data_IF_592146851977
#
_entry.id   IF_592146851977
#
_cell.length_a   1.000
_cell.length_b   1.000
_cell.length_c   1.000
_cell.angle_alpha   90.00
_cell.angle_beta   90.00
_cell.angle_gamma   90.00
#
_symmetry.space_group_name_H-M   'P 1'
#
loop_
_entity.id
_entity.type
_entity.pdbx_description
1 polymer ?
#
# COMPACT_ATOMS: atom_id res chain seq x y z
N UNK A 1 -2.01 -22.68 13.42
CA UNK A 1 -1.47 -20.99 12.66
C UNK A 1 -3.01 -20.87 11.49
N UNK A 2 -3.53 -20.48 12.57
CA UNK A 2 -5.66 -20.35 11.43
C UNK A 2 -5.28 -19.21 10.47
N UNK A 3 -5.46 -19.31 9.36
CA UNK A 3 -4.79 -18.55 7.85
C UNK A 3 -6.25 -18.30 7.85
N UNK A 4 -6.85 -17.24 8.86
CA UNK A 4 -7.73 -16.21 9.12
C UNK A 4 -7.36 -15.70 8.16
N UNK A 5 -8.35 -15.65 6.64
CA UNK A 5 -7.92 -14.62 5.69
C UNK A 5 -7.97 -12.81 6.38
N UNK A 6 -7.31 -12.18 5.61
CA UNK A 6 -7.30 -10.39 6.48
C UNK A 6 -8.42 -10.28 6.18
N UNK A 7 -8.70 -9.29 7.29
CA UNK A 7 -10.16 -8.66 7.34
C UNK A 7 -10.34 -8.16 5.96
N UNK A 8 -11.94 -8.36 5.60
CA UNK A 8 -11.98 -7.89 4.19
C UNK A 8 -11.73 -6.16 4.41
N UNK A 9 -11.09 -5.86 3.18
CA UNK A 9 -10.71 -4.57 3.49
C UNK A 9 -11.87 -3.56 4.15
N UNK A 10 -11.43 -2.29 4.43
CA UNK A 10 -12.99 -1.54 4.96
C UNK A 10 -13.44 -0.55 3.17
N UNK A 11 -14.80 -0.60 3.34
CA UNK A 11 -15.50 -0.30 2.10
C UNK A 11 -14.73 0.98 1.34
N UNK A 12 -13.97 1.67 0.58
CA UNK A 12 -13.59 2.53 0.28
C UNK A 12 -12.15 2.44 0.34
N UNK A 13 -11.81 0.97 0.76
CA UNK A 13 -10.18 0.96 0.47
C UNK A 13 -9.54 0.62 -0.95
N UNK A 14 -8.49 1.60 -1.27
CA UNK A 14 -7.87 1.51 -2.64
C UNK A 14 -7.16 -0.51 -2.79
N UNK A 15 -7.17 -0.70 -4.00
CA UNK A 15 -6.54 -1.95 -4.59
C UNK A 15 -4.85 -1.62 -4.37
N UNK A 16 -4.40 -2.17 -3.17
CA UNK A 16 -3.11 -1.76 -3.86
C UNK A 16 -2.38 -2.24 -4.66
N UNK A 17 -2.55 -3.18 -5.18
CA UNK A 17 -1.54 -4.11 -6.63
C UNK A 17 -2.57 -3.53 -7.83
N UNK A 18 -3.24 -2.43 -7.90
CA UNK A 18 -3.80 -1.93 -8.69
C UNK A 18 -2.88 0.29 -8.60
N UNK A 19 -3.04 0.48 -7.67
CA UNK A 19 -2.54 1.53 -7.20
C UNK A 19 -1.02 1.96 -7.40
N UNK A 20 -0.48 1.12 -6.49
CA UNK A 20 0.86 1.45 -5.98
C UNK A 20 1.71 1.00 -7.80
N UNK A 21 1.67 0.36 -8.36
CA UNK A 21 1.93 -0.18 -9.61
C UNK A 21 1.62 1.71 -10.80
N UNK A 22 0.64 2.27 -10.66
CA UNK A 22 0.64 3.63 -11.29
C UNK A 22 1.58 4.39 -10.59
N UNK A 23 2.43 4.12 -9.67
CA UNK A 23 3.24 5.14 -8.49
C UNK A 23 4.86 4.81 -8.58
N UNK A 24 5.23 5.96 -8.61
CA UNK A 24 6.63 5.61 -8.86
C UNK A 24 7.23 5.24 -7.19
N UNK A 25 8.48 4.62 -6.99
CA UNK A 25 9.41 4.29 -6.58
C UNK A 25 9.39 5.19 -5.17
N UNK A 26 9.76 6.72 -5.33
CA UNK A 26 9.74 7.63 -4.66
C UNK A 26 8.48 8.32 -4.15
N UNK A 27 7.55 8.53 -4.70
CA UNK A 27 6.15 8.69 -4.47
C UNK A 27 5.50 7.65 -3.95
N UNK A 28 5.90 6.72 -3.86
CA UNK A 28 5.38 5.43 -3.12
C UNK A 28 5.72 5.77 -1.46
N UNK A 29 7.53 5.94 -1.83
CA UNK A 29 8.23 6.02 -0.55
C UNK A 29 7.51 7.24 0.34
N UNK A 30 7.00 8.67 -0.05
CA UNK A 30 6.13 10.02 -0.27
C UNK A 30 5.28 9.45 0.87
N UNK A 31 4.13 8.93 0.22
CA UNK A 31 2.57 8.70 0.60
C UNK A 31 3.07 7.55 2.01
N UNK A 32 3.86 6.98 2.12
CA UNK A 32 4.43 6.03 3.07
C UNK A 32 4.48 6.97 4.33
N UNK A 33 5.41 7.57 4.07
CA UNK A 33 6.12 8.58 4.94
C UNK A 33 5.27 9.79 5.60
N UNK A 34 4.74 10.43 4.13
CA UNK A 34 3.37 11.44 4.51
C UNK A 34 2.41 11.36 5.33
N UNK A 35 1.73 10.14 4.71
CA UNK A 35 0.14 9.84 4.37
C UNK A 35 -0.42 10.47 3.27
N UNK A 36 0.45 11.20 2.32
CA UNK A 36 -0.61 11.58 1.13
C UNK A 36 0.14 11.01 0.01
N UNK A 37 -0.55 10.74 -0.54
CA UNK A 37 -0.79 10.11 -2.03
C UNK A 37 -0.36 10.32 -3.15
N UNK A 38 0.43 10.65 -4.24
CA UNK A 38 0.92 11.49 -5.53
C UNK A 38 -0.35 12.16 -5.69
N UNK A 39 -1.73 11.49 -5.58
CA UNK A 39 -2.76 12.49 -6.49
C UNK A 39 -3.26 13.63 -5.03
N UNK A 40 -2.54 13.61 -4.18
CA UNK A 40 -3.03 14.64 -3.26
C UNK A 40 -3.98 14.16 -1.91
N UNK A 41 -4.20 12.99 -1.96
CA UNK A 41 -5.23 12.36 -1.14
C UNK A 41 -4.97 12.02 -0.09
N UNK A 42 -5.27 12.20 1.34
CA UNK A 42 -4.82 11.49 2.59
C UNK A 42 -5.42 10.35 2.78
N UNK A 43 -4.27 9.75 2.77
CA UNK A 43 -4.63 8.00 3.23
C UNK A 43 -5.30 7.59 4.88
N UNK A 44 -6.03 7.00 4.67
CA UNK A 44 -6.80 6.39 5.68
C UNK A 44 -6.66 6.30 6.53
N UNK A 45 -7.24 6.48 8.22
CA UNK A 45 -6.71 5.57 8.99
C UNK A 45 -6.94 4.17 9.11
N UNK A 46 -7.77 3.27 8.61
CA UNK A 46 -7.59 1.96 8.10
C UNK A 46 -6.53 1.37 7.60
N UNK A 47 -5.90 2.53 7.02
CA UNK A 47 -4.49 1.92 6.16
C UNK A 47 -3.30 2.06 7.23
N UNK A 48 -2.64 1.09 7.76
CA UNK A 48 -1.50 0.95 8.42
C UNK A 48 -0.33 1.97 7.91
N UNK A 49 -0.60 3.09 7.38
CA UNK A 49 0.34 3.34 6.12
C UNK A 49 1.63 3.95 7.25
N UNK A 50 1.32 4.23 8.74
CA UNK A 50 1.91 5.30 9.67
C UNK A 50 3.42 4.26 10.20
N UNK A 51 2.91 2.84 10.38
CA UNK A 51 3.25 1.82 10.40
C UNK A 51 4.65 1.08 9.28
N UNK A 52 4.05 1.16 8.10
CA UNK A 52 4.70 1.34 6.93
C UNK A 52 6.04 1.90 6.80
N UNK A 53 5.39 3.47 7.14
CA UNK A 53 6.53 4.32 6.96
C UNK A 53 7.57 4.60 7.94
N UNK A 54 7.25 3.67 8.61
CA UNK A 54 8.54 3.22 9.79
C UNK A 54 9.53 2.41 9.41
N UNK A 55 9.27 1.33 8.38
CA UNK A 55 10.40 0.49 7.67
C UNK A 55 11.05 1.47 7.13
N UNK A 56 12.34 0.43 7.04
CA UNK A 56 14.11 1.35 6.41
C UNK A 56 13.34 1.02 4.78
N UNK A 57 14.39 1.70 4.29
CA UNK A 57 13.94 2.10 2.73
C UNK A 57 14.22 0.88 2.09
N UNK A 58 15.15 -0.20 2.48
CA UNK A 58 15.10 -1.84 1.79
C UNK A 58 13.99 -2.46 1.92
N UNK A 59 13.37 -2.42 3.19
CA UNK A 59 11.96 -2.85 3.43
C UNK A 59 10.61 -2.58 2.72
N UNK A 60 10.77 -0.79 2.69
CA UNK A 60 10.26 -0.16 1.36
C UNK A 60 10.32 -0.66 0.61
N UNK A 61 11.76 -0.70 0.07
CA UNK A 61 11.53 -0.93 -1.74
C UNK A 61 11.17 -2.20 -1.78
N UNK A 62 11.54 -3.53 -0.75
CA UNK A 62 10.93 -5.18 -1.59
C UNK A 62 9.44 -4.60 -1.22
N UNK A 63 8.53 -3.67 -0.38
CA UNK A 63 7.26 -4.04 -0.54
C UNK A 63 6.70 -3.46 -1.99
N UNK A 64 7.06 -2.91 -2.20
CA UNK A 64 7.18 -1.99 -3.47
C UNK A 64 7.22 -3.00 -4.86
N UNK A 65 8.43 -3.26 -4.56
CA UNK A 65 8.97 -4.54 -5.60
C UNK A 65 7.81 -5.33 -5.56
N UNK A 66 7.66 -6.04 -4.25
CA UNK A 66 6.30 -7.32 -3.88
C UNK A 66 5.26 -6.53 -4.47
N UNK A 67 4.64 -5.63 -4.13
CA UNK A 67 3.29 -5.39 -5.22
C UNK A 67 3.16 -4.94 -6.61
N UNK A 68 4.53 -4.89 -7.12
CA UNK A 68 4.25 -4.79 -8.85
C UNK A 68 4.64 -6.34 -9.25
N UNK A 69 5.07 -6.93 -8.42
CA UNK A 69 5.12 -8.43 -8.89
C UNK A 69 3.82 -9.17 -8.89
N UNK A 70 2.57 -8.76 -8.02
CA UNK A 70 1.50 -9.29 -7.77
C UNK A 70 0.46 -9.17 -9.25
N UNK A 71 -0.05 -9.78 -9.58
CA UNK A 71 -1.18 -9.85 -10.16
C UNK A 71 -2.30 -8.82 -9.40
N UNK A 72 -2.88 -8.17 -10.34
CA UNK A 72 -4.11 -7.15 -9.51
C UNK A 72 -5.21 -8.00 -9.50
N UNK A 73 -5.48 -8.47 -7.64
CA UNK A 73 -6.71 -8.85 -7.26
C UNK A 73 -7.97 -8.18 -7.88
N UNK A 74 -8.15 -8.56 -9.62
CA UNK A 74 -10.08 -8.33 -9.39
C UNK A 74 -10.71 -9.39 -9.14
N UNK A 75 -11.20 -9.05 -7.80
CA UNK A 75 -12.45 -9.60 -7.30
C UNK A 75 -13.70 -8.76 -7.68
N UNK A 76 -14.89 -9.90 -8.10
CA UNK A 76 -16.23 -9.11 -8.05
C UNK A 76 -16.91 -9.04 -6.69
#
# INVERSE_FOLDING_TARGET
>A
MDGKAPPPAPPGASNLTVVVPQWSKDDFFKAMRTGIDPTGHQISPPMPWKQIGKLDDVELAALYEYLHALKPITGN
#
